data_IF_825326614548
#
_entry.id   IF_825326614548
#
_cell.length_a   1.000
_cell.length_b   1.000
_cell.length_c   1.000
_cell.angle_alpha   90.00
_cell.angle_beta   90.00
_cell.angle_gamma   90.00
#
_symmetry.space_group_name_H-M   'P 1'
#
loop_
_entity.id
_entity.type
_entity.pdbx_description
1 polymer ?
#
# COMPACT_ATOMS: atom_id res chain seq x y z
N UNK A 1 3.98 2.74 7.74
CA UNK A 1 5.10 2.36 7.27
C UNK A 1 4.50 0.99 6.55
N UNK A 2 4.29 0.09 6.84
CA UNK A 2 3.94 -0.92 5.71
C UNK A 2 2.82 -0.57 4.57
N UNK A 3 1.80 0.43 4.54
CA UNK A 3 0.80 0.06 3.22
C UNK A 3 1.76 1.62 2.71
N UNK A 4 2.83 1.71 2.87
CA UNK A 4 3.26 2.99 1.32
C UNK A 4 4.63 2.05 0.79
N UNK A 5 5.06 0.48 1.73
CA UNK A 5 5.94 -0.39 1.25
C UNK A 5 4.78 -1.34 0.05
N UNK A 6 3.68 -1.70 0.72
CA UNK A 6 3.06 -2.33 -0.17
C UNK A 6 2.66 -1.76 -1.16
N UNK A 7 2.32 -0.40 -1.35
CA UNK A 7 2.19 0.49 -2.71
C UNK A 7 3.24 0.43 -3.33
N UNK A 8 4.65 0.96 -3.00
CA UNK A 8 6.06 1.06 -3.93
C UNK A 8 6.21 -0.62 -4.31
N UNK A 9 5.73 -1.72 -3.95
CA UNK A 9 5.91 -2.83 -4.07
C UNK A 9 4.64 -3.70 -4.85
N UNK A 10 3.59 -2.45 -5.03
CA UNK A 10 2.53 -3.09 -6.24
C UNK A 10 2.80 -3.15 -7.25
N UNK A 11 1.82 -3.97 -7.86
CA UNK A 11 1.60 -4.25 -9.47
C UNK A 11 -0.15 -3.57 -10.26
N UNK A 12 -0.28 -3.25 -11.03
CA UNK A 12 -1.43 -3.00 -11.42
C UNK A 12 -1.78 -3.99 -12.23
N UNK A 13 -2.61 -4.90 -12.09
CA UNK A 13 -3.71 -5.76 -12.39
C UNK A 13 -5.06 -5.67 -12.97
N UNK A 14 -5.38 -6.19 -14.32
CA UNK A 14 -6.50 -6.21 -14.57
C UNK A 14 -7.54 -7.07 -14.20
N UNK A 15 -8.44 -7.18 -13.50
CA UNK A 15 -9.62 -8.44 -12.85
C UNK A 15 -11.13 -7.82 -13.33
N UNK A 16 -10.99 -7.04 -14.37
CA UNK A 16 -12.38 -6.78 -15.13
C UNK A 16 -11.87 -5.99 -16.56
N UNK A 17 -12.90 -6.03 -17.39
CA UNK A 17 -12.87 -4.86 -18.79
C UNK A 17 -12.59 -3.75 -18.03
N UNK A 18 -11.52 -3.10 -18.18
CA UNK A 18 -11.59 -1.46 -17.75
C UNK A 18 -11.51 -1.41 -16.22
N UNK A 19 -11.41 -2.53 -15.25
CA UNK A 19 -11.07 -2.17 -13.85
C UNK A 19 -9.48 -2.85 -13.79
N UNK A 20 -9.21 -2.15 -12.77
CA UNK A 20 -7.57 -2.13 -12.46
C UNK A 20 -7.54 -2.27 -11.23
N UNK A 21 -6.81 -3.20 -10.56
CA UNK A 21 -6.60 -2.97 -8.91
C UNK A 21 -4.82 -2.96 -9.05
N UNK A 22 -4.34 -1.85 -7.59
CA UNK A 22 -3.07 -1.97 -7.15
C UNK A 22 -3.39 -3.03 -6.18
N UNK A 23 -2.55 -4.69 -6.68
CA UNK A 23 -1.53 -5.79 -5.56
C UNK A 23 -1.05 -5.59 -5.52
N UNK A 24 -0.49 -6.01 -4.14
CA UNK A 24 0.86 -6.06 -3.65
C UNK A 24 1.05 -7.73 -3.05
N UNK A 25 2.10 -8.11 -2.71
CA UNK A 25 1.95 -9.63 -2.08
C UNK A 25 2.22 -9.09 -0.72
N UNK A 26 1.40 -10.42 0.18
CA UNK A 26 1.41 -10.03 1.18
C UNK A 26 3.22 -10.96 2.03
N UNK A 27 3.96 -10.33 2.52
CA UNK A 27 4.89 -10.46 3.33
C UNK A 27 4.81 -9.72 4.93
N UNK A 28 3.74 -9.11 5.11
CA UNK A 28 4.33 -8.36 6.17
C UNK A 28 3.49 -9.23 7.96
N UNK A 29 3.57 -8.34 8.69
CA UNK A 29 2.87 -9.15 10.29
C UNK A 29 1.47 -9.18 9.75
N UNK A 30 0.40 -10.41 10.19
CA UNK A 30 -0.87 -10.21 10.38
C UNK A 30 -1.40 -9.15 11.00
N UNK A 31 -0.67 -9.18 12.32
CA UNK A 31 -1.87 -7.81 13.08
C UNK A 31 -1.77 -6.39 12.07
N UNK A 32 -0.55 -6.11 11.55
CA UNK A 32 -0.32 -4.81 11.08
C UNK A 32 -1.46 -5.04 9.69
N UNK A 33 -1.06 -6.44 8.93
CA UNK A 33 -2.27 -5.98 7.67
C UNK A 33 -3.93 -5.72 8.07
N UNK A 34 -4.35 -6.64 9.33
CA UNK A 34 -5.33 -6.28 10.05
C UNK A 34 -6.04 -5.31 10.71
N UNK A 35 -5.09 -4.44 11.27
CA UNK A 35 -4.82 -2.90 11.15
C UNK A 35 -5.12 -2.14 9.68
N UNK A 36 -4.72 -2.12 8.49
CA UNK A 36 -4.68 -1.62 7.46
C UNK A 36 -6.05 -2.14 6.89
N UNK A 37 -6.65 -3.20 6.93
CA UNK A 37 -7.91 -3.73 6.60
C UNK A 37 -8.96 -2.71 7.17
N UNK A 38 -9.35 -2.99 8.43
CA UNK A 38 -9.83 -2.12 9.45
C UNK A 38 -10.14 -1.02 8.85
N UNK A 39 -9.00 -0.17 8.71
CA UNK A 39 -8.73 1.17 7.82
C UNK A 39 -9.40 1.31 6.64
N UNK A 40 -9.44 0.25 6.14
CA UNK A 40 -10.06 0.32 4.60
C UNK A 40 -8.85 0.63 3.42
N UNK A 41 -7.78 0.81 4.15
CA UNK A 41 -6.36 0.74 2.97
C UNK A 41 -6.43 -0.01 2.26
N UNK A 42 -6.79 -1.63 2.63
CA UNK A 42 -6.37 -2.92 2.33
C UNK A 42 -7.63 -3.54 1.99
N UNK A 43 -7.60 -4.47 1.09
CA UNK A 43 -8.22 -5.71 1.23
C UNK A 43 -8.54 -7.19 0.74
N UNK A 44 -8.07 -8.27 1.34
CA UNK A 44 -7.39 -9.46 1.18
C UNK A 44 -8.22 -10.41 2.08
N UNK A 45 -7.84 -11.59 1.98
CA UNK A 45 -7.81 -12.69 2.74
C UNK A 45 -6.96 -13.38 3.41
N UNK A 46 -6.62 -13.85 4.79
CA UNK A 46 -5.27 -14.49 5.09
C UNK A 46 -5.26 -15.81 4.87
N UNK A 47 -5.77 -16.26 4.07
CA UNK A 47 -5.63 -17.13 2.56
C UNK A 47 -4.74 -17.01 1.49
N UNK A 48 -5.28 -15.68 1.13
CA UNK A 48 -4.52 -15.18 -0.28
C UNK A 48 -3.14 -15.17 -0.33
N UNK A 49 -2.62 -15.28 -0.87
CA UNK A 49 -0.91 -14.45 -0.84
C UNK A 49 -0.49 -13.47 -1.16
N UNK A 50 -1.75 -12.46 -1.40
CA UNK A 50 -1.73 -11.03 -1.83
C UNK A 50 -2.45 -10.33 -1.22
N UNK A 51 -2.93 -9.30 -1.32
CA UNK A 51 -3.90 -7.62 -0.95
C UNK A 51 -4.30 -7.00 -2.39
N UNK A 52 -5.29 -6.29 -1.98
CA UNK A 52 -5.42 -5.22 -2.98
C UNK A 52 -5.08 -4.01 -2.05
N UNK A 53 -4.94 -3.19 -2.51
CA UNK A 53 -4.86 -1.48 -1.72
C UNK A 53 -6.17 -0.90 -2.48
N UNK A 54 -6.70 -0.31 -1.58
CA UNK A 54 -7.78 0.62 -1.82
C UNK A 54 -7.51 1.78 -2.67
N UNK A 55 -8.43 2.62 -2.93
CA UNK A 55 -8.17 3.83 -3.33
C UNK A 55 -7.58 4.79 -2.40
N UNK A 56 -8.71 4.79 -1.15
CA UNK A 56 -7.97 4.82 0.27
C UNK A 56 -6.77 5.10 0.69
N UNK A 57 -6.35 3.50 0.15
CA UNK A 57 -4.95 3.16 0.87
C UNK A 57 -4.04 3.66 0.16
N UNK A 58 -4.28 3.92 -1.42
CA UNK A 58 -3.69 4.24 -2.56
C UNK A 58 -2.92 5.96 -2.44
N UNK A 59 -3.81 6.61 -1.51
CA UNK A 59 -4.36 8.34 -1.62
C UNK A 59 -3.25 8.23 -0.56
N UNK A 60 -3.71 7.28 0.78
CA UNK A 60 -2.85 7.35 1.67
C UNK A 60 -1.14 7.01 2.08
N UNK A 61 -0.90 5.93 0.75
CA UNK A 61 0.59 5.55 0.59
C UNK A 61 0.79 7.39 -0.08
N UNK A 62 0.31 7.40 -0.82
CA UNK A 62 0.84 8.87 -1.90
C UNK A 62 1.28 9.78 -0.83
N UNK A 63 0.31 10.20 -0.26
CA UNK A 63 0.56 11.24 1.09
C UNK A 63 1.55 10.87 2.02
N UNK A 64 2.02 9.42 2.21
CA UNK A 64 3.01 9.32 2.78
C UNK A 64 4.07 9.34 1.91
N UNK A 65 4.39 8.79 1.10
CA UNK A 65 5.81 8.95 0.40
C UNK A 65 5.96 10.45 -0.12
N UNK A 66 5.17 11.45 -0.43
CA UNK A 66 5.56 12.52 -0.19
C UNK A 66 6.11 13.10 1.42
N UNK A 67 5.52 12.60 2.28
CA UNK A 67 6.00 13.50 3.42
C UNK A 67 7.54 12.68 3.65
N UNK A 68 7.67 11.48 2.96
CA UNK A 68 9.36 11.19 3.22
C UNK A 68 9.97 11.51 2.74
N UNK A 69 9.66 12.33 1.26
CA UNK A 69 10.39 12.67 0.18
C UNK A 69 10.96 13.68 0.91
N UNK A 70 10.10 14.65 1.18
CA UNK A 70 10.41 15.81 2.03
C UNK A 70 11.45 15.56 3.23
N UNK A 71 11.21 15.18 4.48
CA UNK A 71 12.16 14.80 5.01
C UNK A 71 13.47 14.06 4.75
N UNK A 72 13.70 13.55 3.72
CA UNK A 72 14.73 13.15 2.73
C UNK A 72 15.56 14.21 2.38
N UNK A 73 14.70 15.52 1.45
CA UNK A 73 15.37 16.38 1.36
C UNK A 73 15.91 17.56 1.95
N UNK A 74 14.97 17.65 3.33
CA UNK A 74 15.59 18.42 4.22
C UNK A 74 17.04 17.79 5.02
N UNK A 75 17.23 16.77 4.96
CA UNK A 75 18.79 16.05 5.78
C UNK A 75 19.92 15.72 5.14
N UNK A 76 19.88 16.11 3.24
CA UNK A 76 20.56 16.02 2.20
C UNK A 76 21.53 16.93 1.54
N UNK A 77 21.31 18.13 2.66
CA UNK A 77 22.36 19.47 1.80
C UNK A 77 22.57 20.33 3.47
N UNK A 78 23.82 19.66 3.97
CA UNK A 78 24.72 20.06 4.20
C UNK A 78 26.19 19.29 4.51
#
# INVERSE_FOLDING_TARGET
MVLLLLFLFSWREKVAPGFFVARSWKGYDFSVLDSLTKKGYISGSRQAKSVIITDEGVERASKLREKMLAAMGSKGVT
#
